data_IF_414669497116
#
_entry.id   IF_414669497116
#
_cell.length_a   1.000
_cell.length_b   1.000
_cell.length_c   1.000
_cell.angle_alpha   90.00
_cell.angle_beta   90.00
_cell.angle_gamma   90.00
#
_symmetry.space_group_name_H-M   'P 1'
#
loop_
_entity.id
_entity.type
_entity.pdbx_description
1 polymer ?
#
# COMPACT_ATOMS: atom_id res chain seq x y z
N UNK A 1 -8.58 -13.70 -18.06
CA UNK A 1 -8.01 -12.77 -16.88
C UNK A 1 -8.58 -11.73 -17.23
N UNK A 2 -8.94 -10.29 -16.72
CA UNK A 2 -9.18 -9.00 -17.12
C UNK A 2 -8.36 -8.29 -16.44
N UNK A 3 -8.15 -7.31 -17.21
CA UNK A 3 -6.91 -6.10 -16.92
C UNK A 3 -7.00 -5.64 -15.35
N UNK A 4 -6.37 -5.40 -14.05
CA UNK A 4 -6.75 -5.00 -12.96
C UNK A 4 -6.79 -3.59 -13.24
N UNK A 5 -6.14 -2.74 -14.42
CA UNK A 5 -6.40 -1.64 -14.54
C UNK A 5 -7.76 -0.34 -15.32
N UNK A 6 -8.15 -1.43 -16.45
CA UNK A 6 -9.07 -1.09 -17.48
C UNK A 6 -10.87 -2.24 -17.68
N UNK A 7 -10.17 -3.61 -16.71
CA UNK A 7 -10.99 -4.53 -17.18
C UNK A 7 -10.89 -5.49 -18.57
N UNK A 8 -9.88 -4.64 -19.83
CA UNK A 8 -10.11 -5.30 -20.37
C UNK A 8 -9.52 -6.62 -20.92
N UNK A 9 -9.38 -7.44 -21.77
CA UNK A 9 -8.57 -8.97 -21.87
C UNK A 9 -7.13 -8.81 -21.58
N UNK A 10 -6.40 -9.24 -20.57
CA UNK A 10 -5.28 -9.44 -20.89
C UNK A 10 -4.08 -10.01 -22.10
N UNK A 11 -2.80 -9.66 -22.36
CA UNK A 11 -2.40 -9.96 -23.64
C UNK A 11 -1.08 -10.53 -22.94
N UNK A 12 -0.52 -11.67 -23.00
CA UNK A 12 0.69 -12.28 -22.68
C UNK A 12 1.50 -12.19 -22.40
N UNK A 13 2.57 -11.29 -23.24
CA UNK A 13 3.28 -9.92 -23.16
C UNK A 13 3.36 -9.13 -22.16
N UNK A 14 2.03 -8.93 -21.78
CA UNK A 14 1.97 -7.67 -21.01
C UNK A 14 0.86 -8.04 -19.41
N UNK A 15 0.87 -9.98 -19.41
CA UNK A 15 -0.22 -9.92 -18.18
C UNK A 15 0.61 -10.19 -16.99
N UNK A 16 0.33 -9.22 -15.56
CA UNK A 16 -1.76 -9.37 -15.63
C UNK A 16 -2.38 -8.09 -16.13
N UNK A 17 -1.79 -7.15 -17.13
CA UNK A 17 -2.16 -6.17 -18.05
C UNK A 17 -2.67 -6.46 -19.29
N UNK A 18 -3.50 -4.99 -19.66
CA UNK A 18 -3.75 -5.79 -21.42
C UNK A 18 -2.59 -4.99 -22.37
N UNK A 19 -2.10 -4.27 -21.63
CA UNK A 19 -0.61 -2.73 -22.22
C UNK A 19 0.37 -2.74 -21.44
N UNK A 20 1.04 -2.17 -21.99
CA UNK A 20 3.11 -1.33 -21.40
C UNK A 20 1.89 -0.53 -20.35
N UNK A 21 0.87 0.59 -21.02
CA UNK A 21 -0.04 1.65 -20.71
C UNK A 21 -0.48 1.44 -19.35
N UNK A 22 -0.90 0.05 -19.15
CA UNK A 22 -2.39 0.02 -18.21
C UNK A 22 -0.41 -0.66 -17.07
N UNK A 23 0.15 -1.58 -17.64
CA UNK A 23 1.27 -1.80 -16.25
C UNK A 23 2.14 -0.37 -16.02
N UNK A 24 2.10 0.37 -16.89
CA UNK A 24 2.79 1.74 -16.15
C UNK A 24 2.16 3.09 -15.34
N UNK A 25 0.83 2.29 -15.81
CA UNK A 25 -0.13 3.08 -14.66
C UNK A 25 -0.47 2.39 -13.70
N UNK A 26 -0.54 1.34 -13.51
CA UNK A 26 -0.31 0.32 -12.39
C UNK A 26 0.88 0.59 -11.19
N UNK A 27 1.99 0.88 -11.62
CA UNK A 27 3.76 1.02 -11.53
C UNK A 27 3.08 3.01 -10.80
N UNK A 28 3.01 3.72 -11.40
CA UNK A 28 2.47 5.00 -11.06
C UNK A 28 1.68 4.75 -10.00
N UNK A 29 1.12 4.39 -9.84
CA UNK A 29 -0.13 4.48 -8.26
C UNK A 29 0.41 3.71 -7.16
N UNK A 30 2.06 2.52 -7.75
CA UNK A 30 2.18 2.64 -6.27
C UNK A 30 3.67 3.26 -6.18
N UNK A 31 3.90 4.13 -6.88
CA UNK A 31 5.11 5.47 -6.45
C UNK A 31 4.65 6.04 -5.93
N UNK A 32 2.96 6.75 -6.18
CA UNK A 32 2.40 7.85 -5.94
C UNK A 32 1.32 7.06 -4.30
N UNK A 33 1.55 6.28 -3.91
CA UNK A 33 1.21 5.49 -2.84
C UNK A 33 -0.52 5.51 -2.55
N UNK A 34 -1.49 5.26 -3.58
CA UNK A 34 -2.33 5.03 -4.00
C UNK A 34 -2.82 3.26 -3.57
N UNK A 35 -1.71 2.90 -3.53
CA UNK A 35 -2.10 1.66 -2.50
C UNK A 35 -1.61 1.36 -0.94
N UNK A 36 -1.60 2.71 -0.24
CA UNK A 36 -1.41 2.83 1.47
C UNK A 36 -2.93 2.08 1.80
N UNK A 37 -2.27 1.50 2.57
CA UNK A 37 -3.58 0.92 4.13
C UNK A 37 -3.64 2.22 4.32
N UNK A 38 -4.90 2.70 5.19
CA UNK A 38 -5.19 3.76 6.01
C UNK A 38 -5.01 3.12 7.59
N UNK A 39 -3.83 3.45 8.24
CA UNK A 39 -4.00 2.98 9.44
C UNK A 39 -4.76 3.72 10.42
N UNK A 40 -5.14 2.97 11.25
CA UNK A 40 -6.34 3.19 12.42
C UNK A 40 -5.21 4.30 13.78
N UNK A 41 -4.84 5.00 12.98
CA UNK A 41 -3.73 5.68 13.93
C UNK A 41 -4.72 6.55 15.83
N UNK A 42 -5.76 6.32 15.69
CA UNK A 42 -6.82 7.16 17.20
C UNK A 42 -5.77 5.83 18.46
N UNK A 43 -5.23 4.24 18.13
CA UNK A 43 -5.39 3.48 19.06
C UNK A 43 -3.74 3.52 18.99
N UNK A 44 -3.15 3.26 17.16
CA UNK A 44 -1.89 3.07 17.56
C UNK A 44 -0.95 4.32 18.01
N UNK A 45 -1.14 5.40 17.82
CA UNK A 45 -0.11 6.16 18.28
C UNK A 45 -0.78 7.12 19.72
N UNK A 46 -1.66 6.25 20.47
CA UNK A 46 -1.72 6.11 22.11
C UNK A 46 -0.56 5.26 22.34
N UNK A 47 -0.64 4.14 22.18
CA UNK A 47 0.03 2.68 22.56
C UNK A 47 1.52 3.11 22.70
N UNK A 48 1.46 3.71 21.52
CA UNK A 48 3.51 3.41 20.98
C UNK A 48 4.06 4.79 22.40
N UNK A 49 3.01 5.73 22.62
CA UNK A 49 3.52 6.60 23.30
C UNK A 49 3.75 6.11 25.15
N UNK A 50 2.72 5.13 25.45
CA UNK A 50 2.62 3.85 26.49
C UNK A 50 3.76 3.59 26.77
N UNK A 51 4.44 2.83 25.52
CA UNK A 51 5.22 1.60 25.34
C UNK A 51 6.57 2.67 25.58
N UNK A 52 6.43 3.75 25.19
CA UNK A 52 7.66 4.33 25.06
C UNK A 52 7.95 5.33 26.99
N UNK A 53 6.60 5.53 27.65
CA UNK A 53 7.05 6.19 28.71
C UNK A 53 7.13 4.75 29.52
N UNK A 54 6.69 3.20 29.32
CA UNK A 54 7.03 2.20 30.42
C UNK A 54 8.21 1.84 30.60
N UNK A 55 8.80 1.90 29.39
CA UNK A 55 10.10 1.62 28.72
C UNK A 55 11.23 2.78 29.73
N UNK A 56 10.82 3.95 29.78
CA UNK A 56 11.68 5.05 30.49
C UNK A 56 11.20 5.25 32.22
N UNK A 57 10.16 4.12 32.52
CA UNK A 57 9.88 4.33 33.87
C UNK A 57 10.72 3.09 34.51
N UNK A 58 10.86 2.00 33.61
CA UNK A 58 11.71 0.59 33.74
C UNK A 58 13.52 0.98 33.70
N UNK A 59 13.76 2.10 33.39
CA UNK A 59 15.44 1.93 32.88
C UNK A 59 15.93 2.98 34.02
N UNK A 60 15.12 3.56 35.00
CA UNK A 60 14.92 4.34 36.22
C UNK A 60 14.65 3.14 37.50
#
# INVERSE_FOLDING_TARGET
MSCPICGSETVPAYRPFCSKRCADLDLAKWLNGSYAIPSSSEEEDEALDDEAETQAKLRH
#
